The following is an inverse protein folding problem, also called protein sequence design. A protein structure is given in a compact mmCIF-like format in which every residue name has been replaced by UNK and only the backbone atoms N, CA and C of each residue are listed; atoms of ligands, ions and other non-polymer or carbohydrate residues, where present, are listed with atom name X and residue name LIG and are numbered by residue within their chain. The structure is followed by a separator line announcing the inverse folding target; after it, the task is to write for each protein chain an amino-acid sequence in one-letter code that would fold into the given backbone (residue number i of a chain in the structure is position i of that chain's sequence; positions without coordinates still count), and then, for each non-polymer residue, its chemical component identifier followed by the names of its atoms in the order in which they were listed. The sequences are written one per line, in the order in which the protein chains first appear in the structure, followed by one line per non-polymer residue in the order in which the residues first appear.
data_IF_151454391286
#
_entry.id   IF_151454391286
#
_cell.length_a   1.000
_cell.length_b   1.000
_cell.length_c   1.000
_cell.angle_alpha   90.00
_cell.angle_beta   90.00
_cell.angle_gamma   90.00
#
_symmetry.space_group_name_H-M   'P 1'
#
loop_
_entity.id
_entity.type
_entity.pdbx_description
1 polymer ?
#
# COMPACT_ATOMS: atom_id res chain seq x y z
N UNK A 1 15.92 -11.41 -16.38
CA UNK A 1 15.02 -10.85 -16.90
C UNK A 1 15.08 -9.61 -16.45
N UNK A 2 14.97 -8.91 -17.30
CA UNK A 2 14.52 -7.66 -16.54
C UNK A 2 13.52 -7.42 -16.79
N UNK A 3 12.77 -7.25 -15.64
CA UNK A 3 11.23 -6.54 -15.44
C UNK A 3 10.86 -5.36 -15.53
N UNK A 4 10.22 -5.03 -16.54
CA UNK A 4 9.31 -3.50 -16.47
C UNK A 4 8.62 -3.28 -15.69
N UNK A 5 8.73 -2.40 -14.75
CA UNK A 5 8.14 -1.67 -13.48
C UNK A 5 7.60 -0.61 -14.54
N UNK A 6 6.35 -0.42 -14.37
CA UNK A 6 5.32 0.34 -14.84
C UNK A 6 5.02 1.03 -13.78
N UNK A 7 5.18 2.48 -13.76
CA UNK A 7 4.69 3.71 -12.65
C UNK A 7 3.19 3.73 -13.30
N UNK A 8 2.53 3.93 -12.67
CA UNK A 8 0.50 3.83 -12.65
C UNK A 8 0.79 4.96 -11.33
N UNK A 9 0.15 6.11 -12.59
CA UNK A 9 -0.36 7.21 -11.67
C UNK A 9 -1.98 6.93 -11.79
N UNK A 10 -2.44 6.65 -10.06
CA UNK A 10 -3.94 6.93 -10.21
C UNK A 10 -4.43 8.16 -10.59
N UNK A 11 -5.33 8.55 -11.74
CA UNK A 11 -6.11 9.41 -12.08
C UNK A 11 -7.26 9.27 -12.70
N UNK A 12 -8.67 9.74 -12.13
CA UNK A 12 -9.72 9.24 -12.75
C UNK A 12 -9.75 9.63 -14.65
N UNK A 13 -9.88 8.80 -15.40
CA UNK A 13 -10.16 8.91 -16.30
C UNK A 13 -9.52 7.99 -17.52
N UNK A 14 -8.37 7.51 -17.76
CA UNK A 14 -8.27 7.02 -18.82
C UNK A 14 -8.00 5.09 -18.60
N UNK A 15 -8.61 5.09 -19.43
CA UNK A 15 -9.23 3.50 -19.62
C UNK A 15 -8.25 3.28 -21.24
N UNK A 16 -6.85 2.92 -21.01
CA UNK A 16 -6.25 2.21 -22.24
C UNK A 16 -5.64 0.70 -21.71
N UNK A 17 -5.78 -0.05 -23.06
CA UNK A 17 -5.46 -1.51 -22.64
C UNK A 17 -4.49 -1.83 -21.57
N UNK A 18 -4.15 -2.01 -20.33
CA UNK A 18 -3.12 -1.61 -19.41
C UNK A 18 -3.27 -3.35 -18.94
N UNK A 19 -2.50 -4.35 -18.83
CA UNK A 19 -2.38 -5.59 -17.48
C UNK A 19 -3.14 -5.00 -16.39
N UNK A 20 -3.84 -6.16 -16.02
CA UNK A 20 -5.41 -5.71 -14.99
C UNK A 20 -4.53 -5.65 -13.89
N UNK A 21 -4.68 -4.69 -13.32
CA UNK A 21 -4.35 -4.08 -12.12
C UNK A 21 -4.59 -4.85 -10.76
N UNK A 22 -3.80 -5.83 -10.26
CA UNK A 22 -3.88 -6.60 -9.42
C UNK A 22 -3.84 -6.66 -7.83
N UNK A 23 -4.20 -5.08 -7.64
CA UNK A 23 -4.77 -4.59 -6.35
C UNK A 23 -6.20 -3.65 -6.29
N UNK A 24 -6.70 -3.71 -5.26
CA UNK A 24 -7.68 -3.00 -5.55
C UNK A 24 -7.55 -1.37 -5.09
N UNK A 25 -8.30 -0.29 -5.07
CA UNK A 25 -8.03 0.52 -4.13
C UNK A 25 -9.42 0.85 -3.49
N UNK A 26 -9.23 1.33 -1.87
CA UNK A 26 -10.04 1.97 -1.08
C UNK A 26 -10.41 3.20 -1.22
N UNK A 27 -11.76 3.72 -1.20
CA UNK A 27 -12.14 5.23 -1.44
C UNK A 27 -12.80 5.50 0.33
N UNK A 28 -12.03 6.28 1.28
CA UNK A 28 -12.83 6.97 2.10
C UNK A 28 -13.99 8.08 1.99
N UNK A 29 -14.84 7.79 2.52
CA UNK A 29 -15.70 9.12 2.70
C UNK A 29 -15.43 9.90 3.62
N UNK A 30 -14.77 11.48 2.58
CA UNK A 30 -14.23 12.54 2.85
C UNK A 30 -15.44 14.06 2.88
N UNK A 31 -15.02 14.88 4.26
CA UNK A 31 -15.81 15.58 4.23
C UNK A 31 -14.79 16.79 4.24
N UNK A 32 -15.06 17.57 2.84
CA UNK A 32 -14.03 19.15 2.99
C UNK A 32 -14.91 20.12 3.53
N UNK A 33 -14.39 21.12 4.01
CA UNK A 33 -14.74 22.56 3.92
C UNK A 33 -14.03 23.85 4.39
N UNK A 34 -14.30 24.80 5.16
CA UNK A 34 -12.98 25.82 5.13
C UNK A 34 -12.27 25.55 6.40
N UNK A 35 -12.14 24.81 7.52
CA UNK A 35 -11.57 23.93 8.54
C UNK A 35 -10.48 23.14 7.90
N UNK A 36 -10.76 22.39 6.64
CA UNK A 36 -9.93 21.26 6.10
C UNK A 36 -10.71 20.23 5.68
N UNK A 37 -10.03 18.89 5.65
CA UNK A 37 -10.32 17.94 5.25
C UNK A 37 -10.63 16.71 6.29
N UNK A 38 -11.79 15.49 6.23
CA UNK A 38 -12.05 14.86 7.20
C UNK A 38 -11.85 13.54 6.65
N UNK A 39 -11.31 12.53 6.55
CA UNK A 39 -11.39 11.09 6.08
C UNK A 39 -11.79 10.18 6.98
N UNK A 40 -12.96 9.25 7.07
CA UNK A 40 -13.87 8.11 7.28
C UNK A 40 -13.19 7.10 7.02
N UNK A 41 -12.98 6.26 7.73
CA UNK A 41 -12.27 4.60 7.58
C UNK A 41 -13.17 4.11 8.60
N UNK A 42 -14.64 3.27 7.94
CA UNK A 42 -15.43 2.48 9.47
C UNK A 42 -15.60 1.06 8.94
N UNK A 43 -15.81 0.24 9.82
CA UNK A 43 -16.21 -1.21 9.35
C UNK A 43 -18.06 -1.03 9.23
N UNK A 44 -18.15 -0.23 7.55
CA UNK A 44 -19.14 0.22 7.20
C UNK A 44 -19.49 -1.38 5.60
N UNK A 45 -18.21 -1.89 5.48
CA UNK A 45 -17.79 -2.57 4.21
C UNK A 45 -17.08 -2.01 3.05
N UNK A 46 -16.82 -0.46 3.40
CA UNK A 46 -15.73 0.22 2.42
C UNK A 46 -14.29 -0.22 2.69
N UNK A 47 -14.13 -1.03 3.41
CA UNK A 47 -12.65 -1.62 3.79
C UNK A 47 -12.94 -2.97 3.41
N UNK A 48 -11.68 -3.57 2.90
CA UNK A 48 -11.92 -5.30 2.95
C UNK A 48 -11.75 -6.04 3.68
N UNK A 49 -11.92 -5.63 4.89
CA UNK A 49 -11.60 -6.51 6.38
C UNK A 49 -12.07 -5.10 7.61
N UNK A 50 -12.48 -6.51 8.37
CA UNK A 50 -12.33 -5.31 9.63
C UNK A 50 -10.87 -5.17 10.11
N UNK A 51 -10.54 -3.73 10.15
CA UNK A 51 -8.81 -3.74 10.95
C UNK A 51 -8.82 -4.36 12.14
N UNK A 52 -8.20 -5.06 12.45
CA UNK A 52 -7.43 -5.42 13.42
C UNK A 52 -6.25 -4.90 14.42
N UNK A 53 -5.52 -3.96 13.66
CA UNK A 53 -4.60 -2.92 14.05
C UNK A 53 -4.56 -1.90 13.16
N UNK A 54 -3.66 -0.51 13.68
CA UNK A 54 -3.94 0.26 12.78
C UNK A 54 -2.33 1.00 13.36
N UNK A 55 -1.77 1.71 12.64
CA UNK A 55 -0.23 1.98 12.82
C UNK A 55 -0.10 2.91 12.11
N UNK A 56 1.41 4.34 11.57
CA UNK A 56 1.41 4.89 11.27
C UNK A 56 2.97 5.17 11.36
N UNK A 57 3.79 5.59 10.07
CA UNK A 57 4.49 6.01 9.39
C UNK A 57 4.70 7.20 9.29
N UNK A 58 6.06 7.93 9.88
CA UNK A 58 6.10 9.32 9.59
C UNK A 58 8.08 9.89 10.46
N UNK A 59 8.15 11.11 9.68
CA UNK A 59 9.54 11.37 9.86
C UNK A 59 10.76 10.65 9.16
N UNK A 60 9.80 9.94 8.14
CA UNK A 60 11.06 9.17 7.39
C UNK A 60 11.60 9.78 6.42
N UNK A 61 13.51 10.25 6.37
CA UNK A 61 14.00 10.78 6.19
C UNK A 61 14.21 11.02 4.46
N UNK A 62 15.00 11.87 3.93
CA UNK A 62 15.17 11.77 2.62
C UNK A 62 15.97 11.01 1.78
N UNK A 63 15.31 10.00 0.80
CA UNK A 63 16.17 8.52 0.52
C UNK A 63 15.87 7.27 1.48
N UNK A 64 15.29 7.63 2.29
CA UNK A 64 15.38 6.32 3.42
C UNK A 64 13.74 5.44 2.78
N UNK A 65 13.83 4.69 2.97
CA UNK A 65 12.81 3.34 2.58
C UNK A 65 12.12 2.53 3.77
N UNK A 66 10.98 1.98 3.74
CA UNK A 66 10.25 1.70 4.65
C UNK A 66 9.75 0.63 3.86
N UNK A 67 8.81 -0.54 4.47
CA UNK A 67 8.32 -1.86 4.12
C UNK A 67 10.00 -2.51 3.75
N UNK A 68 10.19 -3.05 2.86
CA UNK A 68 11.13 -4.38 2.56
C UNK A 68 10.36 -6.00 2.74
N UNK A 69 9.18 -6.38 3.18
CA UNK A 69 8.17 -7.45 3.45
C UNK A 69 7.45 -7.68 2.77
N UNK A 70 7.00 -9.06 3.25
CA UNK A 70 5.52 -9.48 2.38
C UNK A 70 5.08 -10.27 3.80
N UNK A 71 3.98 -10.26 3.71
CA UNK A 71 2.93 -10.91 5.03
C UNK A 71 2.36 -12.29 4.66
N UNK A 72 2.52 -13.22 5.41
CA UNK A 72 2.57 -14.72 5.14
C UNK A 72 0.70 -14.81 4.84
N UNK A 73 -0.07 -13.88 6.03
CA UNK A 73 -1.55 -14.22 6.01
C UNK A 73 -2.32 -12.63 6.10
N UNK A 74 -1.45 -11.68 6.82
CA UNK A 74 -2.24 -10.54 6.87
C UNK A 74 -2.14 -9.47 5.76
N UNK A 75 -3.44 -8.77 5.81
CA UNK A 75 -3.58 -7.63 4.54
C UNK A 75 -3.66 -6.44 4.69
N UNK A 76 -3.21 -5.81 4.10
CA UNK A 76 -3.35 -4.18 4.83
C UNK A 76 -3.79 -3.19 3.27
N UNK A 77 -4.46 -1.80 4.38
CA UNK A 77 -4.72 -0.93 3.58
C UNK A 77 -4.00 0.21 3.84
N UNK A 78 -3.08 0.86 2.69
CA UNK A 78 -1.89 2.01 3.21
C UNK A 78 -2.52 3.38 2.34
N UNK A 79 -2.73 4.42 3.30
CA UNK A 79 -2.84 5.37 3.06
C UNK A 79 -1.95 6.95 2.90
N UNK A 80 -2.19 7.61 2.27
CA UNK A 80 -0.99 8.92 2.87
C UNK A 80 -1.87 9.80 3.26
N UNK A 81 -2.08 10.02 4.67
CA UNK A 81 -2.96 11.33 5.45
C UNK A 81 -2.23 12.14 5.35
N UNK A 82 -0.98 12.51 5.02
CA UNK A 82 -0.03 13.60 5.14
C UNK A 82 1.17 13.45 3.78
N UNK A 83 0.75 14.27 3.18
CA UNK A 83 2.30 14.38 1.95
C UNK A 83 2.41 13.35 0.83
N UNK A 84 3.05 12.63 0.29
CA UNK A 84 3.52 11.75 -0.24
C UNK A 84 4.47 10.56 -0.45
N UNK A 85 4.46 9.45 -0.78
CA UNK A 85 5.06 8.60 -0.96
C UNK A 85 4.84 7.37 -2.54
N UNK A 86 5.94 6.58 -2.60
CA UNK A 86 5.93 5.40 -3.59
C UNK A 86 5.34 4.44 -3.04
N UNK A 87 4.44 3.69 -3.57
CA UNK A 87 4.29 1.87 -3.08
C UNK A 87 4.44 1.07 -4.09
N UNK A 88 5.68 0.09 -3.69
CA UNK A 88 5.62 -0.93 -4.97
C UNK A 88 5.06 -1.82 -4.42
N UNK A 89 4.55 -2.99 -5.04
CA UNK A 89 3.79 -4.01 -4.85
C UNK A 89 4.63 -4.87 -6.25
N UNK A 90 4.96 -5.78 -5.59
CA UNK A 90 6.15 -7.10 -6.09
C UNK A 90 5.04 -8.09 -6.33
N UNK A 91 4.34 -9.14 -7.40
CA UNK A 91 3.45 -10.14 -7.25
C UNK A 91 4.38 -11.72 -7.47
N UNK A 92 5.65 -11.57 -8.09
CA UNK A 92 6.87 -12.54 -8.23
C UNK A 92 7.17 -12.40 -9.79
N UNK A 93 6.10 -12.45 -10.30
CA UNK A 93 6.03 -12.50 -12.09
C UNK A 93 5.94 -10.92 -12.40
N UNK A 94 5.26 -9.64 -11.75
CA UNK A 94 5.35 -8.67 -12.36
C UNK A 94 5.31 -7.44 -10.69
N UNK A 95 5.81 -6.15 -11.17
CA UNK A 95 5.54 -5.36 -10.31
C UNK A 95 4.38 -4.37 -10.44
N UNK A 96 3.81 -3.37 -9.41
CA UNK A 96 2.87 -2.00 -9.73
C UNK A 96 3.45 -1.18 -8.61
N UNK A 97 3.92 -0.28 -9.52
CA UNK A 97 3.85 1.09 -8.37
C UNK A 97 2.85 2.11 -8.42
N UNK A 98 2.60 2.80 -7.43
CA UNK A 98 1.61 3.80 -7.13
C UNK A 98 1.70 5.12 -6.70
N UNK A 99 1.66 5.83 -6.91
CA UNK A 99 1.91 7.25 -5.80
C UNK A 99 0.90 7.74 -5.43
N UNK A 100 1.63 7.80 -4.08
CA UNK A 100 0.25 7.88 -2.63
C UNK A 100 0.42 9.29 -2.43
N UNK A 101 -0.62 10.12 -2.67
CA UNK A 101 -0.58 11.72 -2.55
C UNK A 101 -1.89 12.03 -2.09
N UNK A 102 -2.98 11.29 -1.46
CA UNK A 102 -4.72 11.78 -1.32
C UNK A 102 -5.28 11.23 -0.07
N UNK A 103 -5.36 11.80 0.91
CA UNK A 103 -5.71 11.06 2.15
C UNK A 103 -6.99 9.70 2.09
N UNK A 104 -7.59 10.18 1.41
CA UNK A 104 -8.98 9.51 1.33
C UNK A 104 -9.02 8.37 0.09
N UNK A 105 -7.58 8.18 -0.56
CA UNK A 105 -7.52 7.13 -1.39
C UNK A 105 -6.57 6.24 -0.76
N UNK A 106 -6.78 4.84 -0.56
CA UNK A 106 -5.96 3.82 -0.10
C UNK A 106 -5.68 2.53 -0.72
N UNK A 107 -4.34 1.88 -0.94
CA UNK A 107 -4.33 0.57 -1.79
C UNK A 107 -4.26 -0.04 -1.42
N UNK A 108 -4.89 -1.41 -1.45
CA UNK A 108 -4.87 -2.78 -0.79
C UNK A 108 -3.17 -3.40 -0.52
N UNK A 109 -2.73 -3.66 -0.07
CA UNK A 109 -1.56 -4.65 0.00
C UNK A 109 -1.76 -6.27 0.48
N UNK A 110 -2.18 -6.91 -0.59
CA UNK A 110 -3.10 -8.39 -0.01
C UNK A 110 -1.84 -9.69 0.44
N UNK A 111 -2.09 -10.30 1.44
CA UNK A 111 -1.16 -10.81 1.94
C UNK A 111 -0.28 -11.61 1.02
N UNK A 112 0.81 -12.00 0.99
CA UNK A 112 1.79 -12.80 0.34
C UNK A 112 2.50 -11.98 -0.84
N UNK A 113 1.84 -10.48 -1.05
CA UNK A 113 2.75 -9.55 -1.84
C UNK A 113 3.46 -8.71 -1.36
N UNK A 114 4.99 -8.42 -2.04
CA UNK A 114 5.78 -7.99 -1.26
C UNK A 114 5.80 -6.19 -1.78
N UNK A 115 6.11 -5.86 -0.50
CA UNK A 115 5.61 -4.53 -0.08
C UNK A 115 7.24 -3.27 -0.14
N UNK A 116 7.07 -2.89 -0.87
CA UNK A 116 8.43 -1.86 -0.50
C UNK A 116 7.71 -0.19 -0.26
N UNK A 117 7.92 0.82 0.25
CA UNK A 117 7.58 1.76 0.26
C UNK A 117 9.04 3.00 0.30
N UNK A 118 8.60 4.05 -0.95
CA UNK A 118 9.96 5.01 -0.97
C UNK A 118 9.56 6.33 -1.74
N UNK A 119 10.71 7.13 -1.72
CA UNK A 119 10.41 8.70 -2.25
C UNK A 119 9.39 9.35 -1.48
N UNK A 120 9.52 9.38 -0.03
CA UNK A 120 8.69 9.99 0.84
C UNK A 120 9.23 11.39 0.60
N UNK A 121 7.74 12.47 0.83
CA UNK A 121 8.09 13.82 0.82
C UNK A 121 8.41 14.02 2.35
N UNK A 122 8.55 15.85 2.30
CA UNK A 122 8.94 16.03 3.63
C UNK A 122 7.10 15.73 4.86
N UNK A 123 7.36 15.63 5.84
CA UNK A 123 6.35 15.79 6.67
C UNK A 123 5.32 14.89 5.93
N UNK A 124 5.84 14.00 5.51
CA UNK A 124 4.57 12.76 4.78
C UNK A 124 4.02 11.87 5.88
N UNK A 125 3.26 11.41 6.11
CA UNK A 125 2.53 10.46 7.25
C UNK A 125 1.48 9.17 6.74
N UNK A 126 1.91 8.52 6.31
CA UNK A 126 1.68 6.87 5.69
C UNK A 126 0.95 6.29 7.29
N UNK A 127 -0.52 6.05 7.13
CA UNK A 127 -1.61 5.41 7.89
C UNK A 127 -1.33 3.69 7.41
N UNK A 128 -1.29 2.67 8.23
CA UNK A 128 -1.76 1.25 8.06
C UNK A 128 -2.96 1.14 8.38
N UNK A 129 -4.21 0.66 7.43
CA UNK A 129 -5.11 -0.35 8.63
C UNK A 129 -3.99 -1.82 8.52
N UNK A 130 -4.22 -2.61 9.70
CA UNK A 130 -3.88 -3.95 9.22
C UNK A 130 -5.08 -5.38 9.64
N UNK A 131 -5.20 -6.22 8.78
CA UNK A 131 -6.13 -7.30 9.09
C UNK A 131 -5.92 -7.85 10.66
N UNK A 132 -4.89 -8.05 11.04
CA UNK A 132 -4.43 -8.60 11.92
C UNK A 132 -3.71 -8.51 12.92
N UNK A 133 -3.61 -8.39 14.01
CA UNK A 133 -2.59 -7.71 15.01
C UNK A 133 -1.30 -8.66 14.94
N UNK A 134 -0.43 -7.24 15.60
CA UNK A 134 0.93 -7.72 14.93
C UNK A 134 1.13 -9.01 15.62
N UNK A 135 2.49 -9.88 14.42
CA UNK A 135 2.76 -11.09 14.49
C UNK A 135 4.22 -11.00 13.77
N UNK A 136 5.09 -11.04 14.25
CA UNK A 136 6.88 -11.09 14.42
C UNK A 136 7.04 -12.25 12.96
N UNK A 137 6.38 -13.36 13.20
CA UNK A 137 6.20 -14.77 12.05
C UNK A 137 5.58 -14.68 11.38
N UNK A 138 4.65 -13.70 11.37
CA UNK A 138 3.65 -13.26 9.99
C UNK A 138 4.82 -12.90 9.28
N UNK A 139 5.96 -12.39 9.41
CA UNK A 139 6.78 -11.46 8.54
C UNK A 139 7.45 -12.26 7.74
N UNK A 140 7.55 -12.06 5.96
CA UNK A 140 8.84 -12.43 5.66
C UNK A 140 10.08 -11.33 4.64
N UNK A 141 10.90 -11.47 5.54
CA UNK A 141 12.10 -9.66 5.38
C UNK A 141 12.95 -10.56 4.14
N UNK A 142 13.00 -11.94 3.78
CA UNK A 142 14.32 -12.15 2.84
C UNK A 142 13.06 -12.19 1.73
N UNK A 143 13.74 -11.30 0.92
CA UNK A 143 13.52 -11.82 -0.45
C UNK A 143 13.33 -12.83 -1.42
N UNK A 144 14.35 -13.41 -1.43
CA UNK A 144 14.95 -14.45 -2.37
C UNK A 144 14.00 -16.14 -2.05
N UNK A 145 13.83 -15.55 0.09
CA UNK A 145 12.94 -16.37 0.57
C UNK A 145 11.24 -16.63 -0.41
N UNK A 146 11.04 -15.39 -0.35
CA UNK A 146 9.47 -14.86 -0.76
C UNK A 146 9.63 -15.70 -2.06
N UNK A 147 10.88 -15.22 -2.41
CA UNK A 147 10.56 -15.19 -4.16
C UNK A 147 10.62 -17.20 -4.62
N UNK A 148 11.37 -17.56 -3.88
CA UNK A 148 11.29 -19.26 -4.07
C UNK A 148 9.85 -19.78 -3.52
N UNK A 149 9.38 -19.11 -2.63
CA UNK A 149 7.64 -19.55 -2.47
C UNK A 149 6.82 -19.39 -3.21
N UNK A 150 6.56 -18.52 -4.03
CA UNK A 150 5.96 -18.00 -5.78
C UNK A 150 6.04 -19.11 -6.67
N UNK A 151 7.92 -19.33 -6.83
CA UNK A 151 8.22 -20.22 -7.88
C UNK A 151 7.20 -21.65 -8.19
N UNK A 152 6.93 -22.28 -6.63
CA UNK A 152 6.41 -23.94 -6.48
C UNK A 152 5.33 -23.70 -6.39
N UNK A 153 4.25 -22.94 -7.14
CA UNK A 153 2.40 -22.92 -7.29
C UNK A 153 2.66 -22.61 -8.93
#
# INVERSE_FOLDING_TARGET
MLYLCGIKTYKDGFRDKMSEIRTSFVHLQSHVDARGSLSVAENDGSLPFVPARVFWISGVPEGAQRGGHAHRSCSEVVFAASGSFEIELDYGDCCEVFVMDQPDAGVVVPAGVWCDLRSFAENTVCVVLASEPYDAAGYIHDKDEWRASHNEK
#
